data_IF_867660883967
#
_entry.id   IF_867660883967
#
_cell.length_a   1.000
_cell.length_b   1.000
_cell.length_c   1.000
_cell.angle_alpha   90.00
_cell.angle_beta   90.00
_cell.angle_gamma   90.00
#
_symmetry.space_group_name_H-M   'P 1'
#
loop_
_entity.id
_entity.type
_entity.pdbx_description
1 polymer ?
#
# COMPACT_ATOMS: atom_id res chain seq x y z
N UNK A 1 23.92 -20.00 34.88
CA UNK A 1 22.32 -19.78 34.83
C UNK A 1 22.59 -18.18 34.05
N UNK A 2 23.01 -17.98 32.71
CA UNK A 2 23.26 -16.96 31.88
C UNK A 2 22.14 -15.78 31.75
N UNK A 3 22.52 -14.72 31.95
CA UNK A 3 21.61 -13.12 32.37
C UNK A 3 21.03 -13.05 30.67
N UNK A 4 19.93 -12.81 30.74
CA UNK A 4 18.99 -12.31 29.72
C UNK A 4 19.51 -11.24 29.61
N UNK A 5 20.60 -10.73 28.54
CA UNK A 5 20.89 -9.67 27.79
C UNK A 5 19.73 -8.17 26.84
N UNK A 6 18.76 -8.29 28.02
CA UNK A 6 18.06 -6.75 27.20
C UNK A 6 18.60 -5.75 26.74
N UNK A 7 19.07 -5.58 25.46
CA UNK A 7 19.17 -4.38 24.82
C UNK A 7 18.78 -3.22 25.11
N UNK A 8 19.22 -2.68 25.83
CA UNK A 8 18.75 -0.94 26.14
C UNK A 8 19.08 -0.05 24.98
N UNK A 9 18.67 0.12 23.95
CA UNK A 9 19.57 0.46 22.66
C UNK A 9 18.68 1.66 22.84
N UNK A 10 19.89 2.80 22.44
CA UNK A 10 18.88 4.58 22.45
C UNK A 10 18.14 4.29 21.42
N UNK A 11 17.07 5.54 21.69
CA UNK A 11 16.30 6.03 20.34
C UNK A 11 16.60 6.02 19.16
N UNK A 12 18.33 6.84 19.35
CA UNK A 12 18.98 6.97 18.18
C UNK A 12 19.48 5.41 17.12
N UNK A 13 19.49 4.60 18.03
CA UNK A 13 20.18 3.40 17.60
C UNK A 13 18.93 2.46 17.18
N UNK A 14 17.82 2.70 17.66
CA UNK A 14 16.50 2.00 16.91
C UNK A 14 16.20 2.84 15.85
N UNK A 15 16.33 3.89 15.86
CA UNK A 15 16.18 4.94 14.77
C UNK A 15 16.72 4.18 13.47
N UNK A 16 18.13 4.13 13.59
CA UNK A 16 19.35 4.41 12.56
C UNK A 16 19.48 2.48 11.88
N UNK A 17 18.33 1.57 13.25
CA UNK A 17 18.29 0.17 12.56
C UNK A 17 17.04 0.13 11.53
N UNK A 18 16.04 1.46 12.07
CA UNK A 18 14.85 0.73 11.33
C UNK A 18 15.36 1.86 9.86
N UNK A 19 16.29 2.78 10.03
CA UNK A 19 16.22 3.03 8.28
C UNK A 19 16.98 2.25 7.71
N UNK A 20 18.08 1.56 8.52
CA UNK A 20 18.63 -0.04 7.95
C UNK A 20 17.81 -0.81 7.26
N UNK A 21 16.98 -0.92 7.95
CA UNK A 21 15.86 -2.17 7.77
C UNK A 21 15.14 -1.83 6.54
N UNK A 22 14.71 -0.26 6.60
CA UNK A 22 14.15 0.33 5.27
C UNK A 22 14.78 -0.02 4.18
N UNK A 23 16.13 0.67 4.10
CA UNK A 23 17.19 0.38 2.87
C UNK A 23 17.06 -1.11 2.80
N UNK A 24 17.69 -2.01 3.59
CA UNK A 24 17.82 -3.93 3.00
C UNK A 24 16.01 -3.73 2.43
N UNK A 25 14.60 -3.77 2.70
CA UNK A 25 13.47 -4.48 2.38
C UNK A 25 13.41 -3.23 0.66
N UNK A 26 13.78 -1.85 1.04
CA UNK A 26 13.65 -0.82 -0.47
C UNK A 26 14.59 -1.82 -1.30
N UNK A 27 16.02 -2.38 -1.14
CA UNK A 27 16.63 -3.05 -2.06
C UNK A 27 16.39 -4.77 -2.44
N UNK A 28 15.82 -5.04 -1.72
CA UNK A 28 15.15 -6.69 -1.66
C UNK A 28 14.01 -6.09 -2.68
N UNK A 29 13.37 -5.12 -2.84
CA UNK A 29 12.25 -5.16 -3.31
C UNK A 29 12.69 -4.09 -4.83
N UNK A 30 13.73 -3.47 -5.04
CA UNK A 30 14.15 -3.09 -5.96
C UNK A 30 14.76 -4.37 -6.80
N UNK A 31 15.68 -5.72 -6.37
CA UNK A 31 15.89 -6.30 -6.87
C UNK A 31 14.83 -7.24 -7.44
N UNK A 32 13.88 -7.75 -6.37
CA UNK A 32 12.47 -8.25 -7.26
C UNK A 32 11.71 -7.68 -7.78
N UNK A 33 11.85 -6.38 -8.28
CA UNK A 33 11.50 -5.59 -9.75
C UNK A 33 12.11 -5.75 -10.92
N UNK A 34 13.74 -5.68 -10.61
CA UNK A 34 14.29 -5.75 -11.46
C UNK A 34 14.84 -7.35 -12.10
N UNK A 35 14.45 -8.02 -11.18
CA UNK A 35 14.37 -9.58 -11.78
C UNK A 35 12.88 -9.96 -12.20
N UNK A 36 11.98 -9.27 -12.66
CA UNK A 36 10.92 -9.69 -13.17
C UNK A 36 10.85 -9.00 -14.84
N UNK A 37 11.58 -9.82 -15.65
CA UNK A 37 11.12 -9.57 -16.66
C UNK A 37 11.36 -8.57 -17.96
N UNK A 38 12.04 -8.07 -18.23
CA UNK A 38 12.41 -7.65 -19.68
C UNK A 38 11.24 -7.77 -20.33
N UNK A 39 10.90 -6.83 -21.56
CA UNK A 39 10.42 -6.23 -22.93
C UNK A 39 9.24 -6.29 -23.30
N UNK A 40 8.95 -5.02 -23.14
CA UNK A 40 7.78 -4.06 -24.07
C UNK A 40 6.38 -3.82 -23.53
N UNK A 41 5.68 -3.50 -23.77
CA UNK A 41 4.06 -3.73 -23.87
C UNK A 41 3.19 -4.83 -24.19
N UNK A 42 3.75 -5.44 -23.65
CA UNK A 42 3.03 -6.80 -23.85
C UNK A 42 1.40 -7.31 -23.35
N UNK A 43 0.50 -7.80 -23.82
CA UNK A 43 -0.54 -8.05 -23.46
C UNK A 43 -0.99 -8.48 -21.80
N UNK A 44 0.36 -9.26 -21.40
CA UNK A 44 0.52 -8.93 -19.77
C UNK A 44 0.69 -8.04 -19.07
N UNK A 45 1.10 -7.00 -19.81
CA UNK A 45 1.50 -5.68 -19.02
C UNK A 45 -0.18 -4.81 -19.00
N UNK A 46 -1.22 -4.97 -19.80
CA UNK A 46 -2.22 -4.19 -20.25
C UNK A 46 -3.37 -5.00 -18.93
N UNK A 47 -3.03 -6.31 -18.91
CA UNK A 47 -3.64 -7.34 -17.94
C UNK A 47 -3.21 -6.91 -16.24
N UNK A 48 -1.91 -6.43 -16.15
CA UNK A 48 -1.41 -5.86 -14.96
C UNK A 48 -1.99 -4.75 -14.97
N UNK A 49 -1.91 -3.63 -15.44
CA UNK A 49 -2.39 -2.57 -15.22
C UNK A 49 -3.83 -2.17 -15.00
N UNK A 50 -5.14 -2.80 -16.02
CA UNK A 50 -5.84 -3.06 -15.80
C UNK A 50 -6.75 -3.95 -14.62
N UNK A 51 -5.98 -4.78 -13.97
CA UNK A 51 -5.87 -5.98 -12.91
C UNK A 51 -5.58 -4.52 -11.70
N UNK A 52 -4.54 -3.61 -11.43
CA UNK A 52 -4.14 -2.74 -10.18
C UNK A 52 -5.64 -1.68 -10.14
N UNK A 53 -6.21 -1.44 -11.34
CA UNK A 53 -6.64 -0.13 -11.85
C UNK A 53 -8.65 -0.77 -10.66
N UNK A 54 -8.25 -2.06 -11.13
CA UNK A 54 -9.93 -2.88 -10.48
C UNK A 54 -9.47 -2.78 -9.24
N UNK A 55 -8.35 -2.96 -8.54
CA UNK A 55 -8.01 -3.32 -7.45
C UNK A 55 -8.31 -1.78 -6.35
N UNK A 56 -8.20 -0.52 -7.38
CA UNK A 56 -8.41 0.23 -6.68
C UNK A 56 -9.78 0.74 -6.49
N UNK A 57 -10.56 0.41 -7.68
CA UNK A 57 -11.82 0.18 -7.64
C UNK A 57 -12.52 -0.18 -6.90
N UNK A 58 -12.16 -1.66 -6.37
CA UNK A 58 -12.69 -2.08 -5.31
C UNK A 58 -12.40 -1.50 -4.14
N UNK A 59 -11.30 -1.54 -3.55
CA UNK A 59 -11.20 -0.77 -2.33
C UNK A 59 -12.03 0.26 -2.35
N UNK A 60 -12.16 1.16 -3.24
CA UNK A 60 -13.08 2.30 -3.49
C UNK A 60 -14.48 2.14 -3.31
N UNK A 61 -14.87 1.47 -3.89
CA UNK A 61 -16.53 1.19 -3.55
C UNK A 61 -16.93 0.31 -2.57
N UNK A 62 -15.55 0.05 -1.67
CA UNK A 62 -15.70 -0.82 0.03
C UNK A 62 -15.76 0.54 1.13
N UNK A 63 -14.91 1.28 0.21
CA UNK A 63 -15.30 2.70 1.19
C UNK A 63 -16.53 3.27 1.14
N UNK A 64 -16.84 3.57 0.12
CA UNK A 64 -18.46 3.91 -0.37
C UNK A 64 -19.50 3.50 0.26
N UNK A 65 -19.10 2.10 0.47
CA UNK A 65 -20.30 0.78 0.96
C UNK A 65 -20.61 1.14 1.98
N UNK A 66 -19.33 1.34 3.02
CA UNK A 66 -19.14 0.97 4.54
C UNK A 66 -19.69 2.93 4.83
N UNK A 67 -19.64 3.56 4.17
CA UNK A 67 -20.07 5.03 4.83
C UNK A 67 -21.57 4.98 4.44
N UNK A 68 -22.26 4.25 3.60
CA UNK A 68 -23.50 4.47 3.13
C UNK A 68 -24.05 3.92 4.02
N UNK A 69 -23.80 2.52 4.11
CA UNK A 69 -24.05 1.55 5.11
C UNK A 69 -23.89 1.91 6.58
N UNK A 70 -23.00 2.60 7.09
CA UNK A 70 -22.69 3.17 8.19
C UNK A 70 -23.85 4.57 8.59
N UNK A 71 -23.96 5.37 7.81
CA UNK A 71 -25.40 6.71 7.30
C UNK A 71 -26.33 5.86 7.84
N UNK A 72 -27.49 4.72 7.02
CA UNK A 72 -28.44 3.79 7.55
C UNK A 72 -28.16 3.11 8.94
N UNK A 73 -27.20 2.67 9.29
CA UNK A 73 -27.55 2.11 10.68
C UNK A 73 -27.32 2.91 11.47
N UNK A 74 -26.60 4.55 11.14
CA UNK A 74 -26.65 5.91 12.60
C UNK A 74 -27.58 6.50 12.42
N UNK A 75 -29.22 5.82 11.53
CA UNK A 75 -30.33 6.50 11.84
C UNK A 75 -31.22 5.88 12.71
N UNK A 76 -30.61 4.16 12.90
CA UNK A 76 -31.63 3.48 13.85
C UNK A 76 -31.33 3.81 15.43
N UNK A 77 -29.69 3.80 15.50
CA UNK A 77 -29.22 4.07 16.80
C UNK A 77 -29.56 5.20 17.28
N UNK A 78 -29.92 5.29 18.54
CA UNK A 78 -29.77 6.87 19.27
C UNK A 78 -28.72 6.92 20.54
N UNK A 79 -27.96 5.62 20.87
CA UNK A 79 -27.38 5.65 21.82
C UNK A 79 -25.38 6.02 21.02
N UNK A 80 -25.04 7.28 22.12
CA UNK A 80 -23.70 7.35 21.95
C UNK A 80 -22.57 6.61 21.71
N UNK A 81 -22.43 5.39 22.59
CA UNK A 81 -21.40 4.46 22.31
C UNK A 81 -21.44 3.49 21.04
N UNK A 82 -22.85 3.02 20.56
CA UNK A 82 -23.37 2.42 19.42
C UNK A 82 -22.70 3.30 18.23
N UNK A 83 -23.39 4.71 18.20
CA UNK A 83 -23.03 5.88 17.35
C UNK A 83 -21.39 5.59 16.66
N UNK A 84 -20.69 6.03 18.37
CA UNK A 84 -19.40 5.84 18.19
C UNK A 84 -18.33 4.49 17.39
N UNK A 85 -18.89 3.65 18.06
CA UNK A 85 -18.29 1.79 17.71
C UNK A 85 -18.11 1.77 16.20
N UNK A 86 -19.50 2.07 15.66
CA UNK A 86 -20.14 1.98 14.37
C UNK A 86 -18.77 3.37 13.36
N UNK A 87 -18.90 4.70 14.00
CA UNK A 87 -18.27 5.45 13.36
C UNK A 87 -16.52 5.10 13.11
N UNK A 88 -15.96 4.37 14.64
CA UNK A 88 -15.24 4.16 14.67
C UNK A 88 -14.53 3.14 13.79
N UNK A 89 -15.11 1.95 13.33
CA UNK A 89 -15.58 1.16 12.47
C UNK A 89 -15.33 0.93 11.31
N UNK A 90 -16.26 2.01 10.70
CA UNK A 90 -16.07 2.86 9.12
C UNK A 90 -14.74 3.18 8.66
N UNK A 91 -14.43 4.13 10.12
CA UNK A 91 -13.01 4.83 9.74
C UNK A 91 -11.73 3.81 9.55
N UNK A 92 -11.36 3.18 10.55
CA UNK A 92 -10.70 1.80 10.81
C UNK A 92 -10.68 1.34 8.89
N UNK A 93 -11.89 0.75 8.42
CA UNK A 93 -12.00 0.49 7.01
C UNK A 93 -11.31 0.61 6.08
N UNK A 94 -12.14 2.34 6.28
CA UNK A 94 -11.54 3.48 5.43
C UNK A 94 -10.26 3.85 4.99
N UNK A 95 -9.52 3.69 6.52
CA UNK A 95 -7.93 3.99 6.66
C UNK A 95 -7.69 2.86 5.80
N UNK A 96 -6.91 1.44 6.20
CA UNK A 96 -7.15 0.32 5.50
C UNK A 96 -6.90 0.20 3.78
N UNK A 97 -8.42 0.45 3.68
CA UNK A 97 -8.25 0.95 2.32
C UNK A 97 -7.42 1.64 1.05
N UNK A 98 -7.32 2.96 2.39
CA UNK A 98 -7.20 4.33 1.70
C UNK A 98 -5.40 3.48 1.38
N UNK A 99 -5.16 3.39 1.90
CA UNK A 99 -3.34 3.18 2.70
C UNK A 99 -3.04 1.76 1.23
N UNK A 100 -4.22 0.66 0.92
CA UNK A 100 -3.89 -0.05 -0.45
C UNK A 100 -4.29 0.30 -1.59
N UNK A 101 -4.82 1.49 -1.79
CA UNK A 101 -5.14 2.50 -2.74
C UNK A 101 -3.99 3.03 -3.22
N UNK A 102 -3.13 3.77 -2.28
CA UNK A 102 -1.82 4.39 -1.85
C UNK A 102 -1.20 3.64 -2.41
N UNK A 103 -0.59 2.59 -1.17
CA UNK A 103 0.50 1.46 -2.11
C UNK A 103 0.20 0.72 -3.09
N UNK A 104 -0.84 0.56 -4.16
CA UNK A 104 -1.07 0.15 -5.38
C UNK A 104 -0.57 1.44 -6.40
N UNK A 105 -1.12 2.38 -6.29
CA UNK A 105 -1.04 3.60 -7.00
C UNK A 105 1.32 4.03 -6.95
N UNK A 106 1.16 4.23 -5.89
CA UNK A 106 2.74 4.28 -5.73
C UNK A 106 3.26 3.18 -6.45
N UNK A 107 3.15 1.75 -6.53
CA UNK A 107 3.89 0.53 -7.22
C UNK A 107 3.56 0.97 -8.79
N UNK A 108 2.05 1.57 -9.33
CA UNK A 108 1.78 1.95 -10.82
C UNK A 108 2.91 2.92 -11.46
N UNK A 109 2.73 3.96 -10.63
CA UNK A 109 3.67 5.09 -10.67
C UNK A 109 5.11 4.73 -11.11
N UNK A 110 5.22 3.81 -9.93
CA UNK A 110 6.96 3.67 -10.17
C UNK A 110 7.41 2.53 -11.76
N UNK A 111 6.32 1.46 -11.65
CA UNK A 111 6.39 0.92 -13.26
C UNK A 111 6.52 2.11 -14.16
N UNK A 112 5.62 2.87 -14.26
CA UNK A 112 5.60 4.24 -15.37
C UNK A 112 6.71 4.53 -15.29
N UNK A 113 7.85 5.32 -14.22
CA UNK A 113 9.09 5.58 -14.67
C UNK A 113 9.85 4.63 -15.22
N UNK A 114 9.92 3.36 -14.73
CA UNK A 114 10.79 2.00 -15.62
C UNK A 114 10.33 2.52 -16.95
N UNK A 115 8.84 2.34 -17.22
CA UNK A 115 8.73 2.02 -18.68
C UNK A 115 9.20 3.19 -19.42
N UNK A 116 9.49 4.70 -18.59
CA UNK A 116 9.47 5.66 -19.32
C UNK A 116 11.39 6.11 -19.50
N UNK A 117 12.43 5.44 -18.83
CA UNK A 117 13.43 5.40 -18.58
C UNK A 117 14.12 4.24 -19.70
N UNK A 118 13.07 3.09 -19.29
CA UNK A 118 13.66 1.82 -21.05
C UNK A 118 13.31 2.73 -22.35
N UNK A 119 12.29 3.43 -22.38
CA UNK A 119 11.61 3.35 -23.94
C UNK A 119 12.29 4.93 -24.49
N UNK A 120 13.09 5.58 -23.30
CA UNK A 120 14.28 6.57 -23.67
C UNK A 120 15.45 6.52 -24.14
N UNK A 121 15.68 4.77 -23.26
CA UNK A 121 17.29 4.07 -23.84
C UNK A 121 16.80 3.38 -25.14
N UNK A 122 16.09 2.46 -25.25
CA UNK A 122 15.67 2.45 -26.76
C UNK A 122 15.54 2.70 -27.94
N UNK A 123 15.35 4.00 -27.89
CA UNK A 123 15.15 5.28 -29.06
C UNK A 123 16.73 5.93 -28.94
N UNK A 124 17.49 5.92 -28.18
CA UNK A 124 18.68 5.94 -28.28
C UNK A 124 20.45 5.15 -29.18
N UNK A 125 19.81 4.14 -29.62
CA UNK A 125 20.22 3.65 -30.70
C UNK A 125 20.69 3.00 -31.94
#
# INVERSE_FOLDING_TARGET
MAKSNSSNKTPQEQYSQLINHFETLREAALVKIASREEGDFEPGSLNWWSGKIKMIITHASEIEDKFMRGRYVLKTFDDHDSTQAIGKSIKQTAKKNLEEIIRIAGRMYYQFCIDLDEAKTKGKR
#
